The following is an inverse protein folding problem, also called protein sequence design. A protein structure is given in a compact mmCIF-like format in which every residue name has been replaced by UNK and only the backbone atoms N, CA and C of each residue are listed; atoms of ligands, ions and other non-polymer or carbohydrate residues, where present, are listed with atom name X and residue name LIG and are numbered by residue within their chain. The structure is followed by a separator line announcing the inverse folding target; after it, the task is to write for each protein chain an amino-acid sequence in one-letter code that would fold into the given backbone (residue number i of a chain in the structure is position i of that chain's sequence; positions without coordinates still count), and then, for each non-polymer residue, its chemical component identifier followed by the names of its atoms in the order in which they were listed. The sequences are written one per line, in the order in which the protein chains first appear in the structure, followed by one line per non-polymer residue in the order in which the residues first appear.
data_IF_146348994717
#
_entry.id   IF_146348994717
#
_cell.length_a   1.000
_cell.length_b   1.000
_cell.length_c   1.000
_cell.angle_alpha   90.00
_cell.angle_beta   90.00
_cell.angle_gamma   90.00
#
_symmetry.space_group_name_H-M   'P 1'
#
loop_
_entity.id
_entity.type
_entity.pdbx_description
1 polymer ?
#
# COMPACT_ATOMS: atom_id res chain seq x y z
N UNK A 1 8.68 -23.42 6.66
CA UNK A 1 8.44 -22.38 7.28
C UNK A 1 9.74 -21.55 6.68
N UNK A 2 9.94 -20.22 6.20
CA UNK A 2 11.09 -19.25 6.47
C UNK A 2 11.61 -18.81 7.56
N UNK A 3 12.84 -18.24 7.23
CA UNK A 3 13.86 -18.24 8.30
C UNK A 3 14.06 -16.51 8.00
N UNK A 4 14.83 -15.86 8.80
CA UNK A 4 15.19 -14.33 8.48
C UNK A 4 16.36 -14.91 7.50
N UNK A 5 17.01 -15.96 7.50
CA UNK A 5 17.99 -15.80 6.45
C UNK A 5 17.63 -15.94 4.80
N UNK A 6 16.48 -16.80 4.38
CA UNK A 6 15.37 -16.76 3.58
C UNK A 6 15.30 -15.29 3.14
N UNK A 7 15.16 -14.61 4.08
CA UNK A 7 14.12 -12.90 3.91
C UNK A 7 15.47 -12.50 3.35
N UNK A 8 16.12 -12.27 4.16
CA UNK A 8 17.87 -11.39 3.61
C UNK A 8 18.48 -11.95 2.13
N UNK A 9 18.24 -13.05 2.38
CA UNK A 9 19.02 -13.59 0.73
C UNK A 9 17.78 -13.51 -0.29
N UNK A 10 16.63 -13.35 -0.71
CA UNK A 10 15.62 -13.08 -0.92
C UNK A 10 15.91 -11.21 -1.17
N UNK A 11 15.91 -10.37 -0.22
CA UNK A 11 16.30 -9.26 -0.39
C UNK A 11 17.46 -8.60 -1.11
N UNK A 12 18.58 -9.42 -1.21
CA UNK A 12 20.05 -8.78 -1.88
C UNK A 12 19.42 -9.74 -3.36
N UNK A 13 19.14 -10.85 -3.62
CA UNK A 13 18.74 -11.09 -4.62
C UNK A 13 18.06 -10.36 -6.11
N UNK A 14 17.54 -9.55 -4.94
CA UNK A 14 16.51 -8.08 -5.90
C UNK A 14 17.14 -7.62 -6.66
N UNK A 15 16.75 -7.71 -7.92
CA UNK A 15 17.47 -6.73 -9.14
C UNK A 15 16.94 -4.92 -9.29
N UNK A 16 15.80 -4.72 -8.64
CA UNK A 16 15.15 -3.97 -8.87
C UNK A 16 13.71 -4.32 -10.21
N UNK A 17 14.12 -5.44 -10.82
CA UNK A 17 12.89 -6.12 -11.69
C UNK A 17 12.49 -6.97 -11.46
N UNK A 18 13.78 -8.55 -10.94
CA UNK A 18 13.03 -9.88 -10.83
C UNK A 18 12.64 -9.76 -9.58
N UNK A 19 11.30 -10.40 -9.63
CA UNK A 19 10.56 -10.94 -8.25
C UNK A 19 10.48 -12.34 -7.77
N UNK A 20 11.25 -12.71 -8.97
CA UNK A 20 11.19 -14.24 -8.29
C UNK A 20 11.74 -14.73 -7.11
N UNK A 21 12.87 -14.04 -6.87
CA UNK A 21 13.25 -14.80 -5.16
C UNK A 21 12.58 -14.26 -4.23
N UNK A 22 11.47 -13.01 -4.20
CA UNK A 22 10.64 -12.52 -3.39
C UNK A 22 9.39 -13.48 -3.25
N UNK A 23 9.19 -13.92 -4.51
CA UNK A 23 7.77 -14.95 -4.82
C UNK A 23 8.29 -16.25 -4.20
N UNK A 24 9.58 -16.49 -4.22
CA UNK A 24 9.54 -17.91 -3.32
C UNK A 24 9.86 -17.94 -2.04
N UNK A 25 9.81 -17.10 -1.81
CA UNK A 25 9.50 -16.37 0.15
C UNK A 25 8.12 -16.95 0.16
N UNK A 26 7.47 -16.33 -0.55
CA UNK A 26 5.93 -16.27 -0.59
C UNK A 26 5.30 -17.82 -0.61
N UNK A 27 6.03 -18.29 -1.40
CA UNK A 27 5.79 -20.23 -1.32
C UNK A 27 5.87 -20.73 0.24
N UNK A 28 6.12 -20.69 0.92
CA UNK A 28 5.71 -21.08 2.71
C UNK A 28 5.29 -20.25 3.55
N UNK A 29 5.09 -20.57 4.62
CA UNK A 29 4.88 -19.43 6.07
C UNK A 29 6.27 -18.98 7.05
N UNK A 30 5.89 -17.54 6.88
CA UNK A 30 7.31 -16.89 7.66
C UNK A 30 7.06 -17.39 9.11
N UNK A 31 8.10 -17.64 9.96
CA UNK A 31 8.28 -17.35 11.14
C UNK A 31 8.08 -15.79 11.81
N UNK A 32 8.20 -15.71 13.13
CA UNK A 32 7.70 -14.60 13.32
C UNK A 32 9.32 -13.95 13.67
N UNK A 33 10.20 -14.31 13.47
CA UNK A 33 11.42 -13.71 13.83
C UNK A 33 11.52 -13.62 12.31
N UNK A 34 11.33 -14.09 11.14
CA UNK A 34 11.63 -14.01 9.87
C UNK A 34 10.89 -12.52 9.28
N UNK A 35 9.42 -12.54 10.38
CA UNK A 35 8.27 -11.40 9.49
C UNK A 35 9.26 -9.89 10.61
N UNK A 36 9.68 -9.85 11.56
CA UNK A 36 10.25 -9.16 12.63
C UNK A 36 11.30 -8.54 11.66
N UNK A 37 12.29 -9.57 10.63
CA UNK A 37 13.40 -9.48 9.64
C UNK A 37 12.95 -8.74 8.79
N UNK A 38 11.97 -9.13 7.78
CA UNK A 38 11.53 -8.31 7.28
C UNK A 38 10.99 -6.47 7.25
N UNK A 39 10.03 -6.61 8.55
CA UNK A 39 10.06 -5.28 9.18
C UNK A 39 10.88 -4.09 9.29
N UNK A 40 11.90 -4.76 9.48
CA UNK A 40 13.56 -4.26 10.05
C UNK A 40 14.26 -3.31 9.00
N UNK A 41 13.71 -3.70 7.90
CA UNK A 41 14.41 -3.52 6.48
C UNK A 41 13.70 -2.21 6.06
N UNK A 42 12.42 -1.44 6.97
CA UNK A 42 11.48 -0.88 6.33
C UNK A 42 11.67 0.34 7.69
N UNK A 43 12.48 2.05 7.20
CA UNK A 43 13.07 2.00 6.16
C UNK A 43 14.08 1.32 6.28
N UNK A 44 15.26 1.25 4.78
CA UNK A 44 16.15 0.68 4.93
C UNK A 44 16.98 0.51 3.08
N UNK A 45 18.17 -0.32 3.38
CA UNK A 45 18.90 -0.47 1.53
C UNK A 45 17.77 -0.98 0.46
N UNK A 46 16.96 -2.07 1.95
CA UNK A 46 15.84 -2.87 0.89
C UNK A 46 14.28 -2.41 1.19
N UNK A 47 14.27 -1.49 0.97
CA UNK A 47 12.80 -0.90 0.95
C UNK A 47 12.00 -1.34 0.61
N UNK A 48 12.00 -1.45 -1.16
CA UNK A 48 11.67 -1.36 -1.99
C UNK A 48 11.17 -3.17 -1.85
N UNK A 49 11.79 -3.97 -2.37
CA UNK A 49 11.71 -5.38 -1.80
C UNK A 49 10.92 -5.65 -0.98
N UNK A 50 11.38 -5.30 0.53
CA UNK A 50 10.48 -5.31 1.84
C UNK A 50 9.33 -4.64 1.74
N UNK A 51 8.88 -3.77 0.96
CA UNK A 51 7.83 -3.59 0.81
C UNK A 51 6.55 -4.54 0.29
N UNK A 52 7.60 -4.59 -1.18
CA UNK A 52 6.75 -5.22 -1.91
C UNK A 52 6.38 -6.73 -1.43
N UNK A 53 6.80 -7.77 -0.49
CA UNK A 53 6.96 -8.80 0.54
C UNK A 53 5.30 -8.63 1.35
N UNK A 54 5.58 -7.32 2.22
CA UNK A 54 4.61 -6.95 2.83
C UNK A 54 3.61 -6.66 2.11
N UNK A 55 2.81 -6.43 0.97
CA UNK A 55 2.09 -5.99 0.37
C UNK A 55 1.69 -7.71 -0.57
N UNK A 56 2.72 -8.31 -0.52
CA UNK A 56 2.14 -9.51 -0.96
C UNK A 56 1.70 -10.38 0.03
N UNK A 57 2.19 -10.45 0.99
CA UNK A 57 1.70 -10.88 2.65
C UNK A 57 0.27 -10.35 2.94
N UNK A 58 0.38 -8.80 2.58
CA UNK A 58 -1.28 -8.34 2.88
C UNK A 58 -2.27 -8.88 2.38
N UNK A 59 -1.93 -8.80 1.13
CA UNK A 59 -2.77 -9.46 -0.06
C UNK A 59 -3.32 -10.79 0.04
N UNK A 60 -2.68 -11.55 0.27
CA UNK A 60 -2.71 -13.76 1.14
C UNK A 60 -3.27 -13.47 2.64
N UNK A 61 -3.34 -11.88 3.02
CA UNK A 61 -4.49 -12.50 4.52
C UNK A 61 -3.13 -13.30 5.48
N UNK A 62 -1.99 -12.76 5.33
CA UNK A 62 -0.79 -13.66 5.98
C UNK A 62 0.04 -12.79 7.13
N UNK A 63 -0.39 -11.78 7.11
CA UNK A 63 -0.61 -10.51 8.08
C UNK A 63 -1.67 -9.72 8.37
N UNK A 64 -1.68 -9.18 9.37
CA UNK A 64 -2.66 -8.34 10.35
C UNK A 64 -2.98 -7.36 10.32
N UNK A 65 -3.61 -6.13 10.61
CA UNK A 65 -3.73 -4.99 10.83
C UNK A 65 -2.78 -4.85 12.14
N UNK A 66 -2.29 -4.82 13.13
CA UNK A 66 -1.55 -4.77 13.91
C UNK A 66 -0.21 -4.32 12.82
N UNK A 67 0.18 -5.35 12.31
CA UNK A 67 1.65 -5.18 11.50
C UNK A 67 1.72 -4.62 10.54
N UNK A 68 0.29 -3.96 9.36
CA UNK A 68 0.43 -3.33 8.48
C UNK A 68 -0.09 -1.36 9.08
N UNK A 69 -0.23 -1.57 10.79
CA UNK A 69 -0.71 -0.25 11.05
C UNK A 69 1.10 0.43 11.53
N UNK A 70 2.13 -0.68 12.17
CA UNK A 70 3.64 -0.62 12.01
C UNK A 70 4.28 -0.18 10.70
N UNK A 71 3.88 -1.07 9.79
CA UNK A 71 4.24 -0.25 8.48
C UNK A 71 4.06 1.11 8.02
N UNK A 72 2.86 1.41 8.43
CA UNK A 72 2.05 2.39 7.96
C UNK A 72 2.88 3.56 8.53
N UNK A 73 3.06 3.63 10.01
CA UNK A 73 3.81 4.76 10.67
C UNK A 73 5.42 5.09 10.52
N UNK A 74 5.52 3.88 9.16
CA UNK A 74 7.01 3.92 8.55
C UNK A 74 7.34 4.91 7.44
N UNK A 75 5.74 5.21 6.95
CA UNK A 75 5.19 5.42 5.14
C UNK A 75 6.72 7.15 5.40
N UNK A 76 6.13 8.01 6.31
CA UNK A 76 6.93 9.28 6.17
C UNK A 76 8.55 9.08 6.21
N UNK A 77 9.42 7.94 6.54
CA UNK A 77 10.88 7.55 6.20
C UNK A 77 10.86 6.95 5.03
N UNK A 78 10.19 6.83 4.00
CA UNK A 78 10.53 5.78 2.64
C UNK A 78 10.91 6.81 1.79
N UNK A 79 11.80 6.80 1.20
CA UNK A 79 12.50 7.45 -0.35
C UNK A 79 12.25 7.20 -1.38
N UNK A 80 12.01 5.60 -1.43
CA UNK A 80 11.61 4.91 -2.76
C UNK A 80 10.46 5.16 -3.21
N UNK A 81 9.88 6.08 -4.53
CA UNK A 81 8.25 6.03 -4.72
C UNK A 81 7.78 4.83 -4.45
N UNK A 82 8.69 3.52 -5.02
CA UNK A 82 7.69 2.30 -5.27
C UNK A 82 7.34 1.66 -4.00
N UNK A 83 8.40 1.71 -2.96
CA UNK A 83 8.07 1.54 -1.63
C UNK A 83 7.09 2.54 -1.03
N UNK A 84 6.70 3.81 -1.05
CA UNK A 84 5.74 4.26 -0.76
C UNK A 84 4.36 3.74 -1.73
N UNK A 85 4.20 3.43 -2.51
CA UNK A 85 3.23 2.98 -3.12
C UNK A 85 3.19 1.57 -2.60
N UNK A 86 3.91 0.51 -2.47
CA UNK A 86 3.51 -0.74 -1.88
C UNK A 86 2.62 -0.45 -0.62
N UNK A 87 3.34 0.69 0.08
CA UNK A 87 2.66 0.73 1.58
C UNK A 87 1.36 1.34 1.20
N UNK A 88 0.83 2.07 0.32
CA UNK A 88 -0.52 2.95 0.25
C UNK A 88 -1.40 1.97 -0.24
N UNK A 89 -0.75 0.58 -1.04
CA UNK A 89 -2.07 -0.36 -1.58
C UNK A 89 -2.25 -1.50 -0.32
N UNK A 90 -1.61 -1.24 0.39
CA UNK A 90 -1.82 -2.35 1.74
C UNK A 90 -2.89 -1.77 2.52
N UNK A 91 -3.21 -0.39 2.03
CA UNK A 91 -4.36 0.39 2.89
C UNK A 91 -5.71 -0.29 2.68
N UNK A 92 -5.76 -1.12 1.71
CA UNK A 92 -7.67 -1.95 1.39
C UNK A 92 -7.12 -3.02 2.35
N UNK A 93 -6.21 -3.53 2.68
CA UNK A 93 -6.14 -5.06 3.49
C UNK A 93 -6.31 -4.77 4.86
N UNK A 94 -5.91 -3.62 5.64
CA UNK A 94 -6.10 -3.65 6.88
C UNK A 94 -6.82 -2.23 7.10
N UNK A 95 -8.24 -2.01 6.87
CA UNK A 95 -9.35 -0.74 7.09
C UNK A 95 -9.02 0.06 8.56
N UNK A 96 -8.98 -0.79 9.73
CA UNK A 96 -9.16 -0.48 11.07
C UNK A 96 -7.87 0.25 11.20
N UNK A 97 -6.06 -0.29 10.44
CA UNK A 97 -5.37 0.43 10.26
C UNK A 97 -5.02 1.67 9.17
N UNK A 98 -5.83 1.52 8.59
CA UNK A 98 -5.78 2.98 7.29
C UNK A 98 -5.73 4.35 8.18
N UNK A 99 -6.40 4.75 8.96
CA UNK A 99 -6.70 5.76 10.04
C UNK A 99 -4.86 6.45 10.01
N UNK A 100 -4.00 5.68 10.00
CA UNK A 100 -2.81 6.02 10.28
C UNK A 100 -1.94 6.55 9.56
N UNK A 101 -2.41 6.41 7.84
CA UNK A 101 -1.88 6.88 7.02
C UNK A 101 -2.38 8.62 7.30
N UNK A 102 -3.16 8.83 7.15
CA UNK A 102 -4.11 10.11 6.68
C UNK A 102 -3.54 11.53 7.07
N UNK A 103 -2.27 11.36 8.41
CA UNK A 103 -1.23 13.04 8.88
C UNK A 103 -0.40 12.78 7.68
N UNK A 104 0.25 11.36 6.86
CA UNK A 104 1.10 11.20 6.03
C UNK A 104 1.05 11.88 4.15
N UNK A 105 -0.53 11.22 4.07
CA UNK A 105 -0.91 11.23 2.46
C UNK A 105 -0.86 13.14 1.78
N UNK A 106 -0.75 13.90 2.49
CA UNK A 106 -0.80 15.46 1.99
C UNK A 106 0.78 15.65 1.00
N UNK A 107 1.80 14.89 1.33
CA UNK A 107 3.13 15.19 0.93
C UNK A 107 2.86 14.82 -0.60
N UNK A 108 2.00 13.24 -0.66
CA UNK A 108 2.14 12.61 -1.59
C UNK A 108 0.79 13.44 -2.68
N UNK A 109 -0.14 13.99 -2.48
CA UNK A 109 -1.06 14.30 -3.34
C UNK A 109 -0.60 15.12 -4.75
N UNK A 110 0.45 15.55 -4.67
CA UNK A 110 1.49 16.29 -5.79
C UNK A 110 2.41 15.39 -7.01
N UNK A 111 2.40 14.04 -6.66
CA UNK A 111 3.32 13.10 -6.65
C UNK A 111 3.09 13.25 -8.29
N UNK A 112 4.17 12.75 -9.07
CA UNK A 112 4.87 12.93 -10.49
C UNK A 112 4.01 11.98 -11.04
N UNK A 113 4.28 10.87 -10.29
CA UNK A 113 4.29 9.57 -10.85
C UNK A 113 2.29 9.12 -10.47
N UNK A 114 1.72 9.02 -11.74
CA UNK A 114 0.55 8.71 -11.86
C UNK A 114 -0.24 7.76 -10.46
N UNK A 115 0.63 6.64 -10.69
CA UNK A 115 0.22 5.85 -10.20
C UNK A 115 0.37 5.96 -8.97
N UNK A 116 1.31 6.43 -8.17
CA UNK A 116 1.29 6.96 -6.84
C UNK A 116 0.30 7.59 -6.39
N UNK A 117 -0.22 8.74 -7.50
CA UNK A 117 -1.54 9.49 -6.92
C UNK A 117 -2.67 8.82 -7.10
N UNK A 118 -2.97 7.85 -7.71
CA UNK A 118 -3.91 7.00 -7.33
C UNK A 118 -4.09 6.18 -6.03
N UNK A 119 -3.10 5.47 -5.70
CA UNK A 119 -2.76 5.06 -4.61
C UNK A 119 -3.07 5.87 -3.42
N UNK A 120 -2.55 7.19 -3.53
CA UNK A 120 -2.91 7.88 -2.65
C UNK A 120 -4.49 8.41 -2.10
N UNK A 121 -5.34 8.61 -3.16
CA UNK A 121 -6.42 8.98 -3.48
C UNK A 121 -7.09 7.57 -2.66
N UNK A 122 -6.56 6.61 -3.03
CA UNK A 122 -7.55 5.14 -2.31
C UNK A 122 -7.07 4.56 -0.84
N UNK A 123 -5.91 5.37 -0.63
CA UNK A 123 -5.75 5.37 0.74
C UNK A 123 -6.18 7.12 1.56
N UNK A 124 -6.61 7.37 1.22
CA UNK A 124 -7.42 9.04 1.62
C UNK A 124 -8.80 8.20 1.84
N UNK A 125 -9.44 7.75 0.82
CA UNK A 125 -10.51 6.95 1.16
C UNK A 125 -10.84 6.32 2.15
N UNK A 126 -9.78 5.14 2.39
CA UNK A 126 -9.73 4.42 3.28
C UNK A 126 -9.27 4.82 4.68
N UNK A 127 -8.44 5.53 4.86
CA UNK A 127 -8.02 6.61 6.03
C UNK A 127 -8.95 7.21 6.54
N UNK A 128 -10.42 7.57 5.60
CA UNK A 128 -11.03 8.71 6.25
C UNK A 128 -11.80 8.44 7.48
N UNK A 129 -12.20 9.32 8.84
CA UNK A 129 -13.33 8.89 9.66
C UNK A 129 -14.64 8.31 9.11
N UNK A 130 -15.65 7.26 9.80
CA UNK A 130 -17.09 7.19 9.05
C UNK A 130 -17.73 8.79 8.84
N UNK A 131 -17.83 9.78 9.58
CA UNK A 131 -18.53 10.46 9.40
C UNK A 131 -18.03 11.85 7.97
N UNK A 132 -16.98 11.62 7.42
CA UNK A 132 -16.50 12.15 6.58
C UNK A 132 -16.94 12.08 4.93
N UNK A 133 -17.65 12.90 4.65
CA UNK A 133 -18.06 12.70 3.35
C UNK A 133 -16.95 12.32 2.48
N UNK A 134 -16.66 11.61 1.50
CA UNK A 134 -16.45 11.07 0.67
C UNK A 134 -16.73 11.79 -1.19
N UNK A 135 -18.00 11.81 -1.49
CA UNK A 135 -18.69 12.07 -2.14
C UNK A 135 -18.07 13.25 -3.12
N UNK A 136 -17.68 14.35 -2.93
CA UNK A 136 -17.38 15.29 -3.73
C UNK A 136 -15.76 14.73 -4.10
N UNK A 137 -15.08 13.57 -3.53
CA UNK A 137 -13.51 13.46 -3.47
C UNK A 137 -13.50 12.70 -5.00
N UNK A 138 -14.26 11.41 -4.34
CA UNK A 138 -14.72 10.46 -5.40
C UNK A 138 -14.83 10.98 -6.72
N UNK A 139 -16.18 12.15 -7.09
CA UNK A 139 -16.16 12.50 -7.67
C UNK A 139 -15.48 13.42 -8.55
N UNK A 140 -14.56 13.97 -8.22
CA UNK A 140 -13.44 14.77 -8.74
C UNK A 140 -12.49 13.76 -9.40
N UNK A 141 -12.18 12.40 -8.77
CA UNK A 141 -11.68 11.32 -8.92
C UNK A 141 -12.51 11.16 -10.73
N UNK A 142 -13.55 10.74 -10.38
CA UNK A 142 -14.25 9.93 -11.90
C UNK A 142 -14.23 11.30 -13.18
N UNK A 143 -13.96 12.67 -12.60
CA UNK A 143 -13.78 13.79 -13.89
C UNK A 143 -12.18 13.75 -14.12
N UNK A 144 -11.60 13.27 -13.56
CA UNK A 144 -9.72 13.22 -13.80
C UNK A 144 -9.45 12.75 -15.42
N UNK A 145 -8.47 13.60 -15.72
CA UNK A 145 -7.91 13.58 -17.02
C UNK A 145 -7.49 11.91 -16.81
N UNK A 146 -6.85 11.57 -15.90
CA UNK A 146 -6.40 10.27 -16.20
C UNK A 146 -7.34 9.21 -16.15
N UNK A 147 -7.21 8.23 -16.66
CA UNK A 147 -7.87 6.86 -16.63
C UNK A 147 -7.51 5.77 -15.63
N UNK A 148 -6.56 5.77 -15.32
CA UNK A 148 -6.10 4.94 -14.16
C UNK A 148 -6.87 5.53 -13.13
N UNK A 149 -6.74 6.84 -12.51
CA UNK A 149 -7.55 7.75 -11.56
C UNK A 149 -9.13 7.32 -11.31
N UNK A 150 -9.36 7.52 -12.89
CA UNK A 150 -11.01 7.26 -13.25
C UNK A 150 -11.43 5.93 -13.16
N UNK A 151 -10.41 4.73 -12.94
CA UNK A 151 -10.71 3.67 -12.90
C UNK A 151 -10.75 3.24 -11.24
N UNK A 152 -9.92 3.34 -10.88
CA UNK A 152 -10.30 3.57 -8.71
C UNK A 152 -11.30 4.44 -8.61
N UNK A 153 -11.23 5.36 -8.86
CA UNK A 153 -12.44 6.23 -8.48
C UNK A 153 -13.89 5.74 -8.69
N UNK A 154 -13.74 4.65 -9.99
CA UNK A 154 -15.16 4.14 -9.98
C UNK A 154 -15.09 2.77 -8.68
N UNK A 155 -13.90 2.04 -9.18
CA UNK A 155 -14.10 1.05 -7.81
C UNK A 155 -14.03 1.52 -6.04
N UNK A 156 -13.59 2.65 -5.96
CA UNK A 156 -14.20 3.33 -4.86
C UNK A 156 -15.92 4.05 -4.43
N UNK A 157 -16.56 4.82 -5.50
CA UNK A 157 -17.51 5.34 -6.21
C UNK A 157 -18.84 3.42 -5.21
N UNK A 158 -18.33 2.36 -6.09
CA UNK A 158 -18.86 1.45 -5.36
C UNK A 158 -18.69 1.07 -4.33
N UNK A 159 -17.33 0.79 -3.73
CA UNK A 159 -17.46 0.35 -2.43
C UNK A 159 -17.82 1.18 -1.46
N UNK A 160 -17.85 2.74 -1.19
CA UNK A 160 -18.23 3.46 -0.53
C UNK A 160 -20.04 4.54 -0.99
N UNK A 161 -20.64 3.61 -1.93
CA UNK A 161 -21.82 3.92 -2.22
C UNK A 161 -21.95 5.37 -2.72
N UNK A 162 -21.30 5.63 -3.91
CA UNK A 162 -21.55 6.82 -4.40
C UNK A 162 -22.33 6.96 -5.30
N UNK A 163 -23.42 7.68 -5.84
CA UNK A 163 -23.54 7.69 -6.97
C UNK A 163 -23.01 7.95 -8.33
N UNK A 164 -22.69 7.00 -9.19
CA UNK A 164 -22.52 7.22 -10.49
C UNK A 164 -23.17 8.14 -11.86
N UNK A 165 -24.15 7.98 -11.41
CA UNK A 165 -25.10 8.67 -12.72
C UNK A 165 -25.32 10.35 -12.78
N UNK A 166 -24.48 10.75 -12.35
CA UNK A 166 -24.02 12.52 -12.20
C UNK A 166 -23.10 13.09 -13.32
N UNK A 167 -22.72 12.42 -14.38
CA UNK A 167 -21.40 12.39 -15.21
C UNK A 167 -21.94 12.64 -16.70
N UNK A 168 -23.31 13.88 -16.87
CA UNK A 168 -23.26 13.78 -18.09
C UNK A 168 -23.26 15.58 -18.24
#
# INVERSE_FOLDING_TARGET
MRQPSDIIAALEAFDGTHTAPLKDVLRADLTEKALATLLAEIPGIHEVPATWLIKALAEAGRIGSGTLAEVFERLPTLTKSDAVLHVLQCAQHAPDAAPILRPHLPAYFGAKTILLRVWVLDAYCRAAPPEEDLTDRIRQGLRNRSAAIRARSRALAQEFGVDLENGK
#
